data_IF_757828867729
#
_entry.id   IF_757828867729
#
_cell.length_a   1.000
_cell.length_b   1.000
_cell.length_c   1.000
_cell.angle_alpha   90.00
_cell.angle_beta   90.00
_cell.angle_gamma   90.00
#
_symmetry.space_group_name_H-M   'P 1'
#
loop_
_entity.id
_entity.type
_entity.pdbx_description
1 polymer ?
#
# COMPACT_ATOMS: atom_id res chain seq x y z
N UNK A 1 10.40 51.22 -32.99
CA UNK A 1 11.41 50.53 -32.57
C UNK A 1 11.32 49.52 -30.74
N UNK A 2 10.38 50.20 -30.61
CA UNK A 2 10.04 49.55 -29.00
C UNK A 2 9.11 48.28 -28.53
N UNK A 3 8.32 48.35 -29.61
CA UNK A 3 7.02 47.38 -29.57
C UNK A 3 7.47 45.96 -29.83
N UNK A 4 8.49 45.82 -30.86
CA UNK A 4 8.52 44.31 -31.11
C UNK A 4 9.58 44.49 -30.13
N UNK A 5 10.64 44.84 -29.74
CA UNK A 5 11.53 44.33 -28.93
C UNK A 5 10.77 44.01 -27.21
N UNK A 6 9.72 44.11 -27.18
CA UNK A 6 9.14 44.19 -26.15
C UNK A 6 8.44 42.23 -25.97
N UNK A 7 7.84 42.27 -27.46
CA UNK A 7 7.05 40.91 -27.95
C UNK A 7 7.74 39.77 -27.97
N UNK A 8 9.26 39.84 -28.76
CA UNK A 8 10.21 39.04 -28.79
C UNK A 8 10.70 39.00 -27.27
N UNK A 9 11.04 39.62 -26.01
CA UNK A 9 11.33 39.60 -24.70
C UNK A 9 10.18 38.42 -24.01
N UNK A 10 8.92 38.57 -24.07
CA UNK A 10 7.57 37.86 -23.82
C UNK A 10 7.95 36.61 -24.60
N UNK A 11 7.66 36.60 -25.41
CA UNK A 11 7.88 35.41 -26.36
C UNK A 11 9.31 34.52 -25.97
N UNK A 12 10.53 35.30 -25.50
CA UNK A 12 11.57 34.36 -24.85
C UNK A 12 11.04 33.94 -23.91
N UNK A 13 10.64 34.90 -22.57
CA UNK A 13 10.22 34.40 -21.33
C UNK A 13 9.37 33.26 -21.18
N UNK A 14 7.87 32.99 -22.77
CA UNK A 14 7.52 31.82 -22.56
C UNK A 14 8.46 30.77 -22.94
N UNK A 15 9.16 30.84 -23.84
CA UNK A 15 9.91 29.77 -24.16
C UNK A 15 11.22 29.02 -22.97
N UNK A 16 11.45 30.09 -21.72
CA UNK A 16 12.55 29.90 -20.91
C UNK A 16 11.88 28.67 -19.50
N UNK A 17 9.83 28.53 -19.57
CA UNK A 17 9.60 27.96 -18.67
C UNK A 17 9.04 26.88 -19.09
N UNK A 18 9.69 26.10 -19.90
CA UNK A 18 9.57 24.93 -19.63
C UNK A 18 10.22 24.53 -18.66
N UNK A 19 9.79 24.58 -17.25
CA UNK A 19 10.09 23.88 -16.27
C UNK A 19 9.93 22.77 -16.14
N UNK A 20 10.97 21.53 -16.33
CA UNK A 20 11.16 20.28 -16.44
C UNK A 20 10.07 20.13 -14.69
N UNK A 21 8.63 19.53 -14.94
CA UNK A 21 7.76 18.77 -14.37
C UNK A 21 8.64 17.54 -14.60
N UNK A 22 9.47 17.68 -14.10
CA UNK A 22 10.01 15.43 -14.00
C UNK A 22 8.63 15.26 -13.15
N UNK A 23 8.40 14.62 -13.66
CA UNK A 23 7.41 12.94 -12.92
C UNK A 23 8.83 12.69 -12.30
N UNK A 24 8.31 12.78 -10.94
CA UNK A 24 9.42 11.73 -10.08
C UNK A 24 8.68 10.49 -9.95
N UNK A 25 9.50 9.79 -11.12
CA UNK A 25 9.22 8.37 -11.24
C UNK A 25 10.05 7.74 -10.04
N UNK A 26 9.06 7.15 -10.15
CA UNK A 26 10.34 5.74 -8.49
C UNK A 26 11.61 5.63 -9.34
N UNK A 27 12.85 6.37 -8.31
CA UNK A 27 14.18 5.84 -8.72
C UNK A 27 14.41 4.98 -8.29
N UNK A 28 15.29 3.85 -8.78
CA UNK A 28 15.97 2.48 -8.68
C UNK A 28 17.20 2.15 -8.90
N UNK A 29 17.69 1.36 -7.79
CA UNK A 29 19.50 1.37 -8.28
C UNK A 29 18.98 -0.45 -8.93
N UNK A 30 19.52 -1.43 -10.02
CA UNK A 30 19.65 -2.60 -9.96
C UNK A 30 20.80 -2.35 -10.45
N UNK A 31 22.05 -3.75 -9.85
CA UNK A 31 23.16 -3.76 -10.20
C UNK A 31 24.12 -2.49 -10.21
N UNK A 32 23.92 -2.01 -9.30
CA UNK A 32 24.65 -0.43 -9.24
C UNK A 32 24.48 0.79 -10.33
N UNK A 33 23.12 0.27 -11.24
CA UNK A 33 22.80 1.43 -12.08
C UNK A 33 21.57 2.04 -11.45
N UNK A 34 21.37 3.29 -11.78
CA UNK A 34 19.88 3.92 -11.26
C UNK A 34 19.01 4.21 -12.25
N UNK A 35 17.61 3.72 -12.23
CA UNK A 35 16.46 3.53 -13.22
C UNK A 35 15.25 4.35 -12.28
N UNK A 36 14.87 5.09 -13.22
CA UNK A 36 13.30 5.77 -13.23
C UNK A 36 12.64 4.69 -13.80
N UNK A 37 11.39 3.97 -12.54
CA UNK A 37 10.62 3.16 -12.82
C UNK A 37 9.45 3.73 -14.02
N UNK A 38 9.44 3.24 -15.16
CA UNK A 38 8.39 3.81 -15.68
C UNK A 38 7.45 2.93 -15.94
N UNK A 39 5.75 3.17 -15.78
CA UNK A 39 5.02 2.66 -16.11
C UNK A 39 4.05 2.64 -17.40
N UNK A 40 3.58 1.83 -18.52
CA UNK A 40 3.34 2.18 -19.76
C UNK A 40 2.01 2.36 -19.75
N UNK A 41 1.69 4.38 -20.07
CA UNK A 41 0.37 3.85 -19.99
C UNK A 41 -0.25 3.97 -21.65
N UNK A 42 -1.31 3.75 -22.37
CA UNK A 42 -2.10 3.68 -23.22
C UNK A 42 -1.37 4.67 -24.39
N UNK A 43 -1.34 3.96 -25.69
CA UNK A 43 -0.81 5.41 -26.44
C UNK A 43 1.08 5.28 -26.90
N UNK A 44 1.54 5.16 -25.54
CA UNK A 44 3.03 5.39 -25.33
C UNK A 44 3.56 3.66 -26.51
N UNK A 45 4.54 4.44 -26.76
CA UNK A 45 5.69 3.51 -28.00
C UNK A 45 7.42 4.31 -27.51
N UNK A 46 8.02 2.61 -27.64
CA UNK A 46 9.48 3.47 -27.00
C UNK A 46 9.60 4.74 -27.75
N UNK A 47 9.42 5.08 -28.77
CA UNK A 47 9.65 6.20 -29.53
C UNK A 47 9.46 7.68 -28.67
N UNK A 48 7.81 7.04 -27.64
CA UNK A 48 7.68 8.75 -27.13
C UNK A 48 7.77 8.91 -25.85
N UNK A 49 8.50 7.55 -25.07
CA UNK A 49 9.26 7.00 -23.70
C UNK A 49 10.89 7.90 -24.08
N UNK A 50 11.16 7.01 -25.22
CA UNK A 50 12.92 7.77 -25.06
C UNK A 50 12.72 9.09 -25.26
N UNK A 51 11.94 9.96 -26.09
CA UNK A 51 12.10 11.49 -26.28
C UNK A 51 11.42 12.16 -24.52
N UNK A 52 10.68 11.24 -24.11
CA UNK A 52 10.24 11.80 -22.34
C UNK A 52 11.71 12.05 -21.98
N UNK A 53 12.17 10.62 -21.48
CA UNK A 53 13.21 10.11 -21.00
C UNK A 53 14.53 10.95 -21.19
N UNK A 54 14.64 11.16 -22.04
CA UNK A 54 15.94 11.43 -22.93
C UNK A 54 17.13 10.37 -23.31
N UNK A 55 16.46 9.55 -23.22
CA UNK A 55 17.55 8.01 -23.59
C UNK A 55 16.75 7.28 -24.85
N UNK A 56 17.78 6.81 -25.26
CA UNK A 56 17.60 6.04 -26.69
C UNK A 56 16.61 4.89 -26.53
N UNK A 57 16.28 4.19 -27.84
CA UNK A 57 15.32 3.06 -27.77
C UNK A 57 15.95 2.21 -27.62
N UNK A 58 16.93 1.95 -28.20
CA UNK A 58 18.15 1.09 -27.94
C UNK A 58 18.50 0.64 -26.42
N UNK A 59 18.75 1.32 -25.75
CA UNK A 59 19.18 1.41 -24.24
C UNK A 59 18.12 1.19 -23.59
N UNK A 60 16.94 1.64 -23.94
CA UNK A 60 15.50 0.93 -23.63
C UNK A 60 15.47 -0.60 -23.47
N UNK A 61 15.68 -0.98 -24.53
CA UNK A 61 15.09 -2.46 -24.91
C UNK A 61 16.23 -2.98 -24.26
N UNK A 62 17.63 -2.68 -24.44
CA UNK A 62 18.90 -3.16 -24.19
C UNK A 62 18.76 -3.76 -22.34
N UNK A 63 18.19 -2.57 -21.48
CA UNK A 63 18.02 -2.55 -20.11
C UNK A 63 16.78 -3.46 -19.45
N UNK A 64 16.00 -3.51 -20.72
CA UNK A 64 14.17 -4.15 -20.44
C UNK A 64 14.44 -5.72 -20.76
N UNK A 65 15.22 -5.62 -21.78
CA UNK A 65 15.42 -7.13 -22.27
C UNK A 65 13.99 -7.74 -22.99
N UNK A 66 13.30 -6.24 -24.01
CA UNK A 66 11.53 -6.62 -24.39
C UNK A 66 12.07 -5.43 -25.67
N UNK A 67 11.80 -6.36 -26.44
CA UNK A 67 11.52 -5.29 -28.27
C UNK A 67 10.11 -4.91 -28.03
N UNK A 68 9.08 -5.45 -27.42
CA UNK A 68 7.98 -4.84 -27.48
C UNK A 68 7.34 -4.45 -25.86
N UNK A 69 6.20 -3.34 -26.63
CA UNK A 69 6.10 -2.57 -25.03
C UNK A 69 4.29 -2.77 -25.17
N UNK A 70 4.10 -3.41 -23.66
CA UNK A 70 2.73 -3.37 -23.19
C UNK A 70 2.39 -2.52 -22.70
N UNK A 71 1.30 -2.36 -22.32
CA UNK A 71 -0.13 -1.41 -21.81
C UNK A 71 0.23 -2.05 -20.51
N UNK A 72 0.38 -0.92 -19.19
CA UNK A 72 1.30 -1.47 -18.13
C UNK A 72 1.99 -2.36 -17.62
N UNK A 73 3.40 -2.44 -18.52
CA UNK A 73 4.23 -3.03 -18.64
C UNK A 73 5.76 -2.35 -17.55
N UNK A 74 6.18 -2.66 -16.17
CA UNK A 74 6.80 -1.64 -15.76
C UNK A 74 8.34 -1.61 -16.76
N UNK A 75 8.92 -0.24 -17.08
CA UNK A 75 10.44 -0.58 -17.66
C UNK A 75 10.96 0.01 -16.66
N UNK A 76 12.11 0.15 -16.75
CA UNK A 76 13.65 0.45 -16.45
C UNK A 76 13.82 1.63 -17.25
N UNK A 77 14.35 3.05 -16.75
CA UNK A 77 14.79 4.08 -17.87
C UNK A 77 16.27 4.06 -17.07
N UNK A 78 17.03 3.70 -17.64
CA UNK A 78 18.76 4.00 -17.37
C UNK A 78 19.02 5.75 -16.71
N UNK A 79 19.51 5.83 -15.67
CA UNK A 79 19.34 7.14 -15.68
C UNK A 79 21.78 7.45 -15.48
N UNK A 80 21.72 8.28 -16.74
CA UNK A 80 23.36 8.42 -16.63
C UNK A 80 23.80 9.35 -15.72
N UNK A 81 25.30 8.71 -15.22
CA UNK A 81 26.22 8.34 -13.84
C UNK A 81 26.47 10.27 -13.22
N UNK A 82 26.45 10.84 -13.94
CA UNK A 82 26.07 12.33 -13.59
C UNK A 82 24.88 12.79 -12.75
N UNK A 83 23.73 12.38 -12.59
CA UNK A 83 22.57 12.67 -11.78
C UNK A 83 22.98 11.89 -10.60
N UNK A 84 22.92 10.38 -11.01
CA UNK A 84 22.89 9.54 -10.19
C UNK A 84 23.67 9.46 -9.20
N UNK A 85 25.41 10.34 -8.94
CA UNK A 85 26.29 10.71 -8.30
C UNK A 85 26.22 11.75 -7.47
N UNK A 86 24.91 12.76 -8.30
CA UNK A 86 24.76 13.85 -7.16
C UNK A 86 23.49 13.65 -6.40
N UNK A 87 22.50 12.13 -6.55
CA UNK A 87 21.55 12.08 -5.64
C UNK A 87 21.95 10.86 -3.98
N UNK A 88 23.32 10.06 -4.61
CA UNK A 88 23.57 9.57 -4.06
C UNK A 88 24.81 10.15 -3.02
N UNK A 89 25.34 10.81 -3.04
CA UNK A 89 26.83 11.91 -2.19
C UNK A 89 26.45 13.24 -1.77
N UNK A 90 25.16 13.49 -1.94
CA UNK A 90 24.98 14.53 -0.88
C UNK A 90 24.71 14.59 0.59
N UNK A 91 24.54 13.59 0.98
CA UNK A 91 24.33 12.68 2.58
C UNK A 91 24.79 12.27 3.09
N UNK A 92 26.63 12.53 3.38
CA UNK A 92 27.69 12.32 4.01
C UNK A 92 27.72 13.01 5.22
N UNK A 93 26.72 14.02 5.15
CA UNK A 93 26.51 14.81 6.30
C UNK A 93 25.28 14.77 7.29
N UNK A 94 24.34 14.07 6.65
CA UNK A 94 22.94 13.46 7.85
C UNK A 94 23.14 12.43 8.62
N UNK A 95 23.57 11.49 8.49
CA UNK A 95 23.40 10.15 9.72
C UNK A 95 23.34 10.93 11.16
N UNK A 96 23.47 11.83 12.16
CA UNK A 96 22.68 12.01 12.87
C UNK A 96 21.60 12.91 13.33
N UNK A 97 20.50 13.06 12.26
CA UNK A 97 19.11 13.74 11.93
C UNK A 97 18.02 13.04 11.72
N UNK A 98 18.73 11.91 11.43
CA UNK A 98 17.54 11.14 11.32
C UNK A 98 15.99 10.65 11.84
N UNK A 99 16.36 10.92 13.36
CA UNK A 99 15.53 10.54 14.55
C UNK A 99 14.94 11.47 14.68
N UNK A 100 15.19 12.54 14.62
CA UNK A 100 15.07 14.30 15.55
C UNK A 100 13.71 14.75 15.65
N UNK A 101 13.11 13.90 14.78
CA UNK A 101 11.20 15.41 14.49
C UNK A 101 9.98 14.68 14.22
N UNK A 102 9.84 13.04 14.61
CA UNK A 102 8.71 11.68 15.28
C UNK A 102 8.10 13.20 16.38
N UNK A 103 6.99 13.21 16.35
CA UNK A 103 6.04 13.13 17.59
C UNK A 103 5.65 11.96 18.57
N UNK A 104 6.14 12.07 19.69
CA UNK A 104 5.43 10.98 20.43
C UNK A 104 4.58 10.40 20.30
N UNK A 105 3.65 9.45 19.71
CA UNK A 105 2.86 8.52 20.22
C UNK A 105 2.41 8.19 21.90
N UNK A 106 1.66 8.47 22.38
CA UNK A 106 1.30 8.08 23.54
C UNK A 106 1.15 6.41 23.43
N UNK A 107 1.57 5.28 24.13
CA UNK A 107 0.70 3.99 24.44
C UNK A 107 2.17 2.60 23.91
N UNK A 108 2.65 3.50 23.59
CA UNK A 108 4.49 2.35 23.14
C UNK A 108 5.55 2.16 24.02
N UNK A 109 5.56 1.04 24.65
CA UNK A 109 7.26 1.24 25.85
C UNK A 109 8.34 1.26 24.94
N UNK A 110 8.99 2.33 25.62
CA UNK A 110 10.68 2.65 24.90
C UNK A 110 11.32 1.45 24.86
N UNK A 111 11.52 0.77 23.88
CA UNK A 111 12.31 -0.08 23.57
C UNK A 111 13.91 0.56 23.44
N UNK A 112 13.95 1.61 22.65
CA UNK A 112 15.25 2.18 22.55
C UNK A 112 16.17 2.45 23.64
N UNK A 113 15.78 1.78 24.83
CA UNK A 113 16.26 1.85 26.30
C UNK A 113 16.94 1.02 26.75
N UNK A 114 16.59 -0.44 25.96
CA UNK A 114 16.82 -1.59 26.28
C UNK A 114 18.29 -2.12 25.53
N UNK A 115 19.00 -3.06 25.93
CA UNK A 115 20.26 -3.19 25.39
C UNK A 115 20.49 -4.22 24.37
N UNK A 116 18.97 -5.41 23.93
CA UNK A 116 18.61 -5.98 22.96
C UNK A 116 16.89 -5.89 22.90
N UNK A 117 16.68 -6.25 21.80
CA UNK A 117 14.91 -6.34 21.34
C UNK A 117 15.03 -7.72 20.88
N UNK A 118 14.44 -8.67 20.79
CA UNK A 118 13.49 -9.68 20.54
C UNK A 118 12.48 -9.84 19.64
N UNK A 119 12.63 -9.94 18.64
CA UNK A 119 11.58 -10.15 17.58
C UNK A 119 11.14 -11.17 16.99
N UNK A 120 9.81 -11.91 16.78
CA UNK A 120 9.64 -13.23 16.10
C UNK A 120 8.62 -12.57 15.82
N UNK A 121 8.89 -13.32 14.08
CA UNK A 121 8.14 -13.01 12.99
C UNK A 121 7.89 -14.68 12.59
N UNK A 122 6.27 -14.67 12.74
CA UNK A 122 5.89 -15.91 12.58
C UNK A 122 4.53 -15.90 11.20
N UNK A 123 5.56 -16.42 9.89
CA UNK A 123 5.31 -16.09 8.66
C UNK A 123 4.79 -17.82 7.82
N UNK A 124 3.84 -17.55 6.52
CA UNK A 124 4.02 -19.06 6.21
C UNK A 124 4.78 -18.89 5.12
N UNK A 125 5.95 -19.46 5.06
CA UNK A 125 6.88 -19.96 4.52
C UNK A 125 6.91 -21.21 3.40
N UNK A 126 6.22 -22.28 4.19
CA UNK A 126 5.34 -23.60 3.45
C UNK A 126 6.79 -24.22 3.13
N UNK A 127 8.17 -23.71 4.03
CA UNK A 127 9.20 -24.66 3.88
C UNK A 127 8.94 -26.41 3.36
N UNK A 128 8.07 -27.03 3.73
CA UNK A 128 7.72 -28.49 3.80
C UNK A 128 7.19 -28.60 2.53
N UNK A 129 6.57 -27.69 1.54
CA UNK A 129 5.71 -27.69 0.28
C UNK A 129 7.04 -27.39 -0.78
N UNK A 130 7.69 -26.48 -0.61
CA UNK A 130 8.79 -26.08 -1.14
C UNK A 130 10.17 -27.31 -1.29
N UNK A 131 10.04 -27.93 0.04
CA UNK A 131 11.06 -28.96 0.20
C UNK A 131 10.82 -30.03 -0.49
N UNK A 132 9.64 -30.11 -0.57
CA UNK A 132 8.79 -31.65 -1.87
C UNK A 132 8.82 -30.70 -3.31
N UNK A 133 8.27 -29.37 -3.88
CA UNK A 133 8.71 -28.98 -4.61
C UNK A 133 10.18 -29.53 -5.56
N UNK A 134 11.23 -28.56 -4.32
CA UNK A 134 12.35 -29.19 -5.13
C UNK A 134 12.92 -30.18 -5.11
N UNK A 135 12.12 -31.31 -4.62
CA UNK A 135 12.58 -32.87 -4.39
C UNK A 135 11.88 -33.53 -6.11
N UNK A 136 11.20 -33.00 -6.47
CA UNK A 136 10.72 -33.79 -8.03
C UNK A 136 12.21 -33.13 -9.11
N UNK A 137 12.75 -32.11 -8.88
CA UNK A 137 13.01 -31.15 -10.31
C UNK A 137 14.83 -31.71 -10.29
N UNK A 138 15.21 -31.97 -11.48
CA UNK A 138 16.42 -32.05 -11.22
C UNK A 138 17.62 -30.50 -11.07
N UNK A 139 18.52 -30.52 -10.83
CA UNK A 139 19.58 -29.72 -10.75
C UNK A 139 19.34 -28.78 -11.28
N UNK A 140 19.57 -28.64 -12.56
CA UNK A 140 18.65 -27.79 -13.79
C UNK A 140 17.66 -27.13 -13.66
N UNK A 141 16.85 -28.28 -13.16
CA UNK A 141 15.06 -27.89 -13.25
C UNK A 141 15.13 -26.83 -12.15
N UNK A 142 15.37 -26.79 -10.81
CA UNK A 142 15.46 -26.23 -9.75
C UNK A 142 16.55 -24.81 -10.04
N UNK A 143 17.12 -24.64 -10.66
CA UNK A 143 17.82 -23.22 -10.86
C UNK A 143 16.88 -22.31 -11.96
N UNK A 144 15.69 -22.73 -12.52
CA UNK A 144 14.50 -22.05 -13.25
C UNK A 144 13.11 -22.55 -12.31
N UNK A 145 12.99 -22.67 -11.29
CA UNK A 145 12.07 -23.04 -11.14
C UNK A 145 11.46 -22.38 -9.63
N UNK A 146 10.27 -21.71 -9.91
CA UNK A 146 9.49 -20.43 -8.86
C UNK A 146 9.21 -21.42 -7.54
N UNK A 147 9.46 -20.79 -6.46
CA UNK A 147 9.05 -21.26 -5.20
C UNK A 147 7.77 -20.98 -5.30
N UNK A 148 6.61 -22.03 -4.02
CA UNK A 148 5.79 -22.22 -3.90
C UNK A 148 5.22 -21.05 -3.88
N UNK A 149 3.92 -20.63 -4.70
CA UNK A 149 3.35 -19.45 -4.83
C UNK A 149 2.92 -18.63 -3.46
N UNK A 150 2.27 -19.42 -2.71
CA UNK A 150 2.16 -18.72 -1.42
C UNK A 150 3.05 -18.44 -0.29
N UNK A 151 4.03 -18.78 -0.85
CA UNK A 151 5.39 -18.52 -0.01
C UNK A 151 6.50 -16.99 -0.60
N UNK A 152 5.72 -16.66 -1.74
CA UNK A 152 5.99 -15.22 -2.14
C UNK A 152 5.74 -14.15 -0.89
N UNK A 153 4.27 -13.67 -0.48
CA UNK A 153 3.66 -13.11 0.52
C UNK A 153 5.03 -13.02 1.44
N UNK A 154 5.00 -14.23 2.22
CA UNK A 154 5.58 -14.34 3.70
C UNK A 154 7.63 -13.64 3.18
N UNK A 155 8.44 -14.30 2.09
CA UNK A 155 9.64 -13.81 1.76
C UNK A 155 9.54 -12.37 1.55
N UNK A 156 8.51 -11.89 0.64
CA UNK A 156 8.41 -10.47 0.47
C UNK A 156 8.50 -10.07 1.68
N UNK A 157 7.78 -10.27 2.95
CA UNK A 157 7.51 -9.15 4.34
C UNK A 157 8.66 -9.88 4.83
N UNK A 158 9.62 -11.08 4.62
CA UNK A 158 10.49 -10.97 5.55
C UNK A 158 12.35 -10.15 4.95
N UNK A 159 12.37 -9.89 3.44
CA UNK A 159 13.05 -9.53 3.07
C UNK A 159 13.10 -7.85 3.77
N UNK A 160 11.32 -7.20 3.41
CA UNK A 160 11.62 -6.09 4.22
C UNK A 160 11.78 -5.82 5.62
N UNK A 161 11.62 -6.80 6.53
CA UNK A 161 11.66 -6.66 8.04
C UNK A 161 13.70 -6.88 8.03
N UNK A 162 14.14 -7.79 7.23
CA UNK A 162 15.33 -7.97 7.33
C UNK A 162 16.49 -6.71 7.08
N UNK A 163 15.68 -5.44 5.54
CA UNK A 163 16.32 -4.10 5.21
C UNK A 163 15.96 -3.24 6.42
N UNK A 164 14.98 -3.14 7.57
CA UNK A 164 14.37 -2.41 8.81
C UNK A 164 15.47 -2.98 10.02
N UNK A 165 15.71 -4.31 10.22
CA UNK A 165 16.17 -4.59 10.96
C UNK A 165 18.08 -4.34 10.77
N UNK A 166 18.51 -4.16 9.86
CA UNK A 166 20.04 -4.04 9.38
C UNK A 166 20.09 -2.43 9.48
N UNK A 167 18.95 -1.47 8.92
CA UNK A 167 18.87 0.03 8.90
C UNK A 167 18.89 0.17 10.38
N UNK A 168 18.08 -0.32 11.49
CA UNK A 168 18.14 -0.31 12.78
C UNK A 168 19.79 -0.65 13.84
N UNK A 169 20.49 -1.89 13.29
CA UNK A 169 21.64 -2.16 13.97
C UNK A 169 22.38 -1.06 13.53
N UNK A 170 22.54 -0.27 12.78
CA UNK A 170 23.43 0.24 11.87
C UNK A 170 23.39 1.79 12.94
N UNK A 171 22.15 2.09 13.44
CA UNK A 171 22.21 2.94 14.50
C UNK A 171 22.30 3.18 15.57
N UNK A 172 22.99 1.58 16.08
CA UNK A 172 23.26 1.11 17.54
C UNK A 172 22.48 0.17 18.05
N UNK A 173 20.76 -0.15 17.17
CA UNK A 173 20.42 -1.26 18.21
C UNK A 173 20.71 -2.28 17.96
N UNK A 174 20.37 -3.51 19.41
CA UNK A 174 20.56 -4.70 18.95
C UNK A 174 19.26 -5.28 18.77
N UNK A 175 19.67 -6.05 17.86
CA UNK A 175 17.80 -6.54 17.12
C UNK A 175 18.64 -8.40 16.89
N UNK A 176 17.68 -8.77 17.56
CA UNK A 176 17.49 -10.60 17.37
C UNK A 176 16.43 -10.63 16.65
N UNK A 177 16.60 -11.38 15.40
CA UNK A 177 15.05 -11.77 14.48
C UNK A 177 15.38 -13.07 14.62
N UNK A 178 13.90 -13.32 15.07
CA UNK A 178 13.58 -14.77 15.05
C UNK A 178 12.55 -15.00 14.38
N UNK A 179 12.66 -16.22 13.36
CA UNK A 179 11.80 -16.46 12.29
C UNK A 179 11.07 -17.52 12.08
N UNK A 180 9.88 -17.54 11.89
CA UNK A 180 8.79 -19.46 12.32
C UNK A 180 8.24 -19.17 11.28
N UNK A 181 8.33 -20.54 10.40
CA UNK A 181 7.45 -20.84 9.70
C UNK A 181 6.14 -21.43 10.08
N UNK A 182 5.10 -20.89 9.42
CA UNK A 182 3.73 -21.30 10.48
C UNK A 182 2.88 -22.57 9.71
N UNK A 183 2.96 -22.45 8.32
CA UNK A 183 3.11 -22.94 6.98
C UNK A 183 1.46 -22.78 6.63
N UNK A 184 0.39 -21.97 8.02
CA UNK A 184 -0.45 -22.07 7.69
C UNK A 184 -1.39 -22.86 8.52
N UNK A 185 -0.59 -23.62 9.25
CA UNK A 185 -1.04 -24.84 9.77
C UNK A 185 -1.24 -24.18 11.61
N UNK A 186 -2.36 -24.38 12.20
CA UNK A 186 -2.54 -24.43 13.53
C UNK A 186 -1.55 -25.24 14.40
N UNK A 187 -1.75 -26.19 14.03
CA UNK A 187 -0.95 -27.24 15.01
C UNK A 187 0.72 -26.49 15.02
N UNK A 188 0.88 -26.19 14.14
CA UNK A 188 2.85 -25.77 14.26
C UNK A 188 2.67 -24.29 14.86
N UNK A 189 1.90 -23.59 14.61
CA UNK A 189 1.56 -22.32 15.72
C UNK A 189 2.02 -22.93 17.02
N UNK A 190 0.49 -23.94 17.74
CA UNK A 190 0.65 -24.28 18.74
C UNK A 190 2.19 -24.88 19.27
N UNK A 191 2.55 -25.53 18.30
CA UNK A 191 3.65 -26.42 19.17
C UNK A 191 4.80 -25.18 19.23
N UNK A 192 4.69 -24.09 18.55
CA UNK A 192 5.95 -22.64 18.58
C UNK A 192 5.47 -22.34 20.04
N UNK A 193 4.32 -22.27 20.42
CA UNK A 193 3.99 -21.86 21.82
C UNK A 193 4.37 -22.49 22.88
N UNK A 194 3.89 -23.70 22.71
CA UNK A 194 4.32 -25.07 23.48
C UNK A 194 5.95 -25.54 23.99
N UNK A 195 6.54 -24.81 22.84
CA UNK A 195 7.74 -24.82 23.07
C UNK A 195 8.48 -23.78 23.68
N UNK A 196 7.36 -22.70 24.07
CA UNK A 196 7.60 -21.36 24.85
C UNK A 196 8.88 -20.71 24.22
N UNK A 197 9.33 -21.07 22.59
CA UNK A 197 10.03 -20.34 22.21
C UNK A 197 9.19 -18.68 21.86
N UNK A 198 8.25 -18.22 22.17
CA UNK A 198 7.95 -16.67 22.23
C UNK A 198 7.78 -15.99 23.74
N UNK A 199 7.91 -16.87 25.14
CA UNK A 199 8.57 -16.41 26.18
C UNK A 199 9.34 -15.26 26.17
N UNK A 200 10.42 -15.37 25.69
CA UNK A 200 11.75 -14.04 25.60
C UNK A 200 11.61 -13.00 24.80
N UNK A 201 10.52 -13.30 24.35
CA UNK A 201 10.07 -12.17 22.86
C UNK A 201 9.38 -10.73 22.92
N UNK A 202 9.99 -10.18 22.59
CA UNK A 202 9.12 -8.62 22.93
C UNK A 202 8.29 -7.84 22.28
N UNK A 203 8.59 -8.51 20.94
CA UNK A 203 7.66 -7.70 19.70
C UNK A 203 7.47 -8.89 19.07
N UNK A 204 6.09 -9.62 18.56
CA UNK A 204 5.86 -10.63 17.89
C UNK A 204 5.03 -10.20 17.21
N UNK A 205 5.43 -10.36 15.40
CA UNK A 205 4.84 -9.89 13.89
C UNK A 205 3.97 -11.26 13.70
N UNK A 206 2.72 -11.49 13.31
CA UNK A 206 2.17 -12.28 13.04
C UNK A 206 1.53 -13.29 13.85
N UNK A 207 0.82 -14.37 13.85
CA UNK A 207 1.03 -15.11 12.46
C UNK A 207 -0.43 -14.21 11.14
N UNK A 208 -0.26 -14.04 10.34
CA UNK A 208 -0.66 -13.59 9.03
C UNK A 208 -2.45 -13.73 9.26
N UNK A 209 -2.60 -15.30 9.17
CA UNK A 209 -3.80 -15.68 9.05
C UNK A 209 -4.78 -15.46 10.35
N UNK A 210 -5.82 -14.84 10.43
CA UNK A 210 -6.32 -14.66 11.92
C UNK A 210 -6.66 -15.87 12.98
N UNK A 211 -7.01 -16.83 12.43
CA UNK A 211 -7.28 -18.20 12.94
C UNK A 211 -5.85 -18.33 13.75
N UNK A 212 -4.49 -18.53 13.16
CA UNK A 212 -3.31 -18.97 13.79
C UNK A 212 -3.32 -17.70 14.96
N UNK A 213 -3.19 -16.29 14.13
CA UNK A 213 -3.05 -15.35 15.41
C UNK A 213 -3.83 -15.07 16.52
N UNK A 214 -5.02 -15.63 16.66
CA UNK A 214 -5.73 -15.85 17.46
C UNK A 214 -5.20 -16.84 18.60
N UNK A 215 -4.72 -17.93 18.30
CA UNK A 215 -3.56 -18.91 19.26
C UNK A 215 -2.90 -18.19 20.25
N UNK A 216 -1.81 -17.21 19.02
CA UNK A 216 -1.03 -16.28 20.16
C UNK A 216 -1.75 -15.34 20.73
N UNK A 217 -3.01 -14.21 20.61
CA UNK A 217 -3.52 -13.76 21.23
C UNK A 217 -3.90 -13.91 22.19
N UNK A 218 -4.85 -15.07 21.98
CA UNK A 218 -5.27 -15.59 23.72
C UNK A 218 -4.39 -15.86 24.88
N UNK A 219 -3.07 -16.17 24.51
CA UNK A 219 -2.25 -16.63 25.65
C UNK A 219 -1.25 -15.02 25.77
N UNK A 220 -0.72 -14.70 24.80
CA UNK A 220 -0.09 -13.65 25.04
C UNK A 220 -0.40 -12.38 24.96
N UNK A 221 -1.78 -11.70 24.49
CA UNK A 221 -2.97 -10.35 24.64
C UNK A 221 -2.91 -9.78 25.57
N UNK A 222 -2.64 -10.30 26.63
CA UNK A 222 -2.84 -9.83 27.76
C UNK A 222 -1.24 -9.12 28.67
N UNK A 223 -0.38 -9.97 28.50
CA UNK A 223 0.77 -9.69 28.48
C UNK A 223 1.64 -8.11 28.28
N UNK A 224 1.28 -7.67 29.25
CA UNK A 224 1.50 -6.35 29.25
C UNK A 224 3.57 -5.73 28.58
N UNK A 225 3.85 -7.18 28.83
CA UNK A 225 5.24 -6.64 27.94
C UNK A 225 5.69 -6.95 26.94
N UNK A 226 5.08 -7.64 26.09
CA UNK A 226 5.39 -7.92 24.81
C UNK A 226 4.04 -7.00 23.62
N UNK A 227 3.98 -7.11 22.54
CA UNK A 227 3.78 -5.77 21.94
C UNK A 227 3.22 -6.91 20.84
N UNK A 228 1.88 -7.52 20.33
CA UNK A 228 1.36 -8.24 19.04
C UNK A 228 1.22 -7.23 17.52
N UNK A 229 1.39 -7.97 16.74
CA UNK A 229 1.34 -6.70 15.65
C UNK A 229 0.53 -8.47 14.82
N UNK A 230 -0.79 -7.89 14.37
CA UNK A 230 -1.63 -8.25 12.98
C UNK A 230 -1.33 -7.73 11.67
N UNK A 231 -0.38 -8.00 11.16
CA UNK A 231 0.02 -7.53 10.23
C UNK A 231 -0.32 -6.91 9.15
N UNK A 232 -1.39 -8.06 8.38
CA UNK A 232 -1.87 -8.02 7.32
C UNK A 232 -3.62 -8.39 7.05
N UNK A 233 -4.01 -8.92 8.37
CA UNK A 233 -5.75 -9.07 8.67
C UNK A 233 -6.08 -7.36 8.81
N UNK A 234 -7.74 -7.65 8.03
CA UNK A 234 -8.21 -6.52 8.44
C UNK A 234 -9.54 -7.06 9.92
N UNK A 235 -9.42 -8.53 10.29
CA UNK A 235 -10.26 -8.86 11.43
C UNK A 235 -10.24 -8.12 12.96
N UNK A 236 -10.98 -7.60 12.94
CA UNK A 236 -10.60 -6.70 14.75
C UNK A 236 -10.83 -7.34 15.86
N UNK A 237 -11.52 -8.98 15.53
CA UNK A 237 -11.92 -10.04 16.46
C UNK A 237 -10.91 -9.98 17.09
N UNK A 238 -9.69 -10.21 16.98
CA UNK A 238 -8.74 -10.77 17.70
C UNK A 238 -8.13 -9.30 18.54
N UNK A 239 -8.11 -7.81 18.70
CA UNK A 239 -8.05 -7.44 19.43
C UNK A 239 -9.02 -6.98 20.80
N UNK A 240 -10.02 -7.75 20.93
CA UNK A 240 -10.66 -8.61 22.02
C UNK A 240 -9.82 -9.39 22.97
N UNK A 241 -8.88 -10.34 22.77
CA UNK A 241 -8.17 -11.00 23.39
C UNK A 241 -7.17 -9.86 24.18
N UNK A 242 -7.17 -8.63 24.04
CA UNK A 242 -5.81 -8.04 24.96
C UNK A 242 -5.54 -6.48 24.39
N UNK A 243 -5.26 -5.85 25.34
CA UNK A 243 -4.41 -4.50 25.13
C UNK A 243 -3.46 -4.03 24.12
N UNK A 244 -2.70 -5.26 24.50
CA UNK A 244 -1.37 -5.13 23.77
C UNK A 244 -1.43 -5.83 22.27
N UNK A 245 -2.53 -5.87 21.25
CA UNK A 245 -2.55 -6.34 19.81
C UNK A 245 -2.52 -4.89 19.00
N UNK A 246 -1.85 -4.55 18.34
CA UNK A 246 -2.13 -3.64 16.98
C UNK A 246 -2.53 -4.02 15.53
N UNK A 247 -3.31 -4.09 15.49
CA UNK A 247 -3.75 -3.91 13.75
C UNK A 247 -3.44 -3.11 13.05
N UNK A 248 -2.42 -3.73 11.61
CA UNK A 248 -1.85 -2.41 10.81
C UNK A 248 -3.09 -1.91 9.91
N UNK A 249 -3.76 -2.99 9.26
CA UNK A 249 -4.36 -3.00 8.36
C UNK A 249 -5.95 -2.28 8.86
N UNK A 250 -6.63 -1.76 8.81
CA UNK A 250 -8.14 -1.31 9.28
C UNK A 250 -9.13 -2.03 8.50
N UNK A 251 -10.10 -2.44 9.53
CA UNK A 251 -11.27 -2.62 9.09
C UNK A 251 -12.40 -1.89 8.18
N UNK A 252 -13.08 -2.51 8.01
CA UNK A 252 -14.08 -1.92 6.28
C UNK A 252 -14.28 -0.46 7.27
N UNK A 253 -15.24 -1.05 8.18
CA UNK A 253 -15.91 -0.07 9.30
C UNK A 253 -15.11 1.41 9.08
N UNK A 254 -13.48 1.24 9.59
CA UNK A 254 -12.68 2.65 9.49
C UNK A 254 -12.74 3.11 8.10
N UNK A 255 -12.48 2.25 7.18
CA UNK A 255 -12.16 3.10 6.08
C UNK A 255 -13.93 3.37 5.55
N UNK A 256 -14.63 3.05 6.07
CA UNK A 256 -15.94 3.79 5.49
C UNK A 256 -16.29 4.83 6.72
N UNK A 257 -15.71 5.31 7.74
CA UNK A 257 -15.95 6.20 8.25
C UNK A 257 -14.77 7.52 8.10
N UNK A 258 -13.61 7.03 7.09
CA UNK A 258 -12.30 7.68 6.77
C UNK A 258 -12.74 8.46 5.46
N UNK A 259 -14.10 7.58 4.37
CA UNK A 259 -14.39 7.66 2.89
C UNK A 259 -15.52 9.17 3.59
N UNK A 260 -16.46 8.67 4.37
CA UNK A 260 -17.47 9.38 4.76
C UNK A 260 -17.16 10.90 5.50
N UNK A 261 -16.02 10.58 6.13
CA UNK A 261 -15.29 12.00 6.84
C UNK A 261 -14.79 13.05 5.81
N UNK A 262 -14.07 12.48 4.94
CA UNK A 262 -13.61 12.96 3.60
C UNK A 262 -14.65 13.58 2.83
N UNK A 263 -15.68 13.03 2.09
CA UNK A 263 -16.90 13.27 1.65
C UNK A 263 -17.11 14.34 2.52
N UNK A 264 -17.59 14.36 3.78
CA UNK A 264 -18.24 15.57 4.50
C UNK A 264 -17.71 16.65 4.31
N UNK A 265 -16.39 16.62 4.51
CA UNK A 265 -15.66 17.84 4.28
C UNK A 265 -15.01 18.62 3.09
N UNK A 266 -15.19 17.44 2.00
CA UNK A 266 -14.66 17.73 0.50
C UNK A 266 -15.64 18.10 -0.27
N UNK A 267 -16.69 17.24 -0.24
CA UNK A 267 -18.21 17.12 -0.79
C UNK A 267 -19.37 17.97 -0.65
N UNK A 268 -19.47 19.06 0.28
CA UNK A 268 -20.76 19.68 0.87
C UNK A 268 -21.67 19.70 0.02
N UNK A 269 -21.74 20.05 -1.16
CA UNK A 269 -22.87 20.07 -2.11
C UNK A 269 -23.24 19.23 -2.95
N UNK A 270 -22.66 18.30 -2.77
CA UNK A 270 -23.15 17.00 -3.49
C UNK A 270 -24.41 16.13 -3.17
N UNK A 271 -25.00 15.35 -4.18
CA UNK A 271 -26.06 14.31 -3.70
C UNK A 271 -25.02 13.35 -3.73
N UNK A 272 -25.73 12.03 -2.29
CA UNK A 272 -24.78 10.87 -1.87
C UNK A 272 -26.19 10.18 -2.53
N UNK A 273 -25.58 9.19 -3.06
CA UNK A 273 -25.80 8.04 -3.59
C UNK A 273 -25.16 6.79 -3.14
N UNK A 274 -25.60 5.85 -2.07
CA UNK A 274 -24.63 4.74 -1.84
C UNK A 274 -25.45 2.99 -2.80
N UNK A 275 -24.19 2.36 -3.49
CA UNK A 275 -24.48 1.46 -4.32
C UNK A 275 -24.18 0.10 -3.44
N UNK A 276 -24.68 -1.00 -3.00
CA UNK A 276 -24.44 -1.70 -2.56
C UNK A 276 -25.26 -3.47 -3.18
N UNK A 277 -24.66 -4.66 -2.96
CA UNK A 277 -25.62 -5.18 -2.90
C UNK A 277 -25.58 -5.63 -1.72
N UNK A 278 -27.36 -6.58 -1.30
CA UNK A 278 -27.94 -7.15 -0.65
C UNK A 278 -27.07 -7.90 0.60
N UNK A 279 -26.03 -8.23 0.19
CA UNK A 279 -25.01 -9.01 1.30
C UNK A 279 -24.40 -8.33 2.14
N UNK A 280 -24.37 -6.92 1.72
CA UNK A 280 -23.57 -5.28 1.91
C UNK A 280 -24.24 -4.40 2.79
N UNK A 281 -25.42 -4.94 2.53
CA UNK A 281 -26.56 -3.73 3.30
C UNK A 281 -25.95 -3.01 4.41
N UNK A 282 -24.91 -4.11 5.29
CA UNK A 282 -24.91 -3.58 6.73
C UNK A 282 -23.67 -2.21 6.56
N UNK A 283 -23.05 -2.01 5.81
CA UNK A 283 -21.78 -1.87 5.01
C UNK A 283 -22.79 0.11 4.49
N UNK A 284 -23.60 -0.33 3.70
CA UNK A 284 -24.75 0.46 3.00
C UNK A 284 -25.14 1.75 4.46
N UNK A 285 -26.07 0.64 5.46
CA UNK A 285 -26.20 1.44 6.22
C UNK A 285 -25.03 2.19 7.50
N UNK A 286 -23.71 1.74 7.34
CA UNK A 286 -23.56 2.53 8.16
C UNK A 286 -22.69 3.84 7.59
N UNK A 287 -23.11 3.80 6.18
CA UNK A 287 -22.44 4.95 5.40
C UNK A 287 -23.35 5.62 5.79
N UNK A 288 -24.95 5.61 5.80
CA UNK A 288 -26.52 6.13 5.71
C UNK A 288 -26.46 6.80 7.34
N UNK A 289 -25.95 5.67 8.21
CA UNK A 289 -25.60 6.29 9.45
C UNK A 289 -24.88 7.69 9.60
N UNK A 290 -23.73 7.22 9.12
CA UNK A 290 -22.92 8.49 9.70
C UNK A 290 -23.27 10.29 8.22
N UNK A 291 -24.04 10.13 7.24
CA UNK A 291 -24.63 11.14 7.07
C UNK A 291 -25.97 11.27 7.66
N UNK A 292 -26.58 10.80 7.82
CA UNK A 292 -27.99 10.93 8.85
C UNK A 292 -27.21 11.88 10.19
N UNK A 293 -26.20 11.30 11.02
CA UNK A 293 -25.51 11.81 11.84
C UNK A 293 -25.37 13.62 11.90
N UNK A 294 -24.51 13.70 10.24
CA UNK A 294 -24.34 15.15 9.69
C UNK A 294 -25.40 15.74 8.84
N UNK A 295 -26.61 15.28 9.29
CA UNK A 295 -28.18 15.95 8.74
C UNK A 295 -28.28 16.08 7.54
N UNK A 296 -27.24 15.27 6.11
CA UNK A 296 -27.19 15.06 5.11
C UNK A 296 -27.93 13.71 4.96
N UNK A 297 -28.84 14.22 3.57
CA UNK A 297 -29.58 12.89 3.31
C UNK A 297 -28.82 12.22 1.94
N UNK A 298 -28.75 10.96 2.04
CA UNK A 298 -28.54 9.87 1.10
C UNK A 298 -29.31 9.14 0.48
N UNK A 299 -29.26 8.60 -0.60
CA UNK A 299 -30.62 7.74 -1.22
C UNK A 299 -29.23 6.54 -1.31
N UNK A 300 -29.95 5.07 -1.08
CA UNK A 300 -29.52 3.75 -1.25
C UNK A 300 -30.31 2.78 -1.90
N UNK A 301 -29.43 2.29 -3.33
CA UNK A 301 -29.75 1.09 -3.90
C UNK A 301 -28.91 0.17 -3.50
N UNK A 302 -30.05 -0.95 -3.28
CA UNK A 302 -29.46 -2.42 -3.01
C UNK A 302 -29.76 -3.74 -4.06
N UNK A 303 -28.89 -3.91 -4.57
CA UNK A 303 -28.92 -5.08 -5.82
C UNK A 303 -28.83 -6.37 -5.02
N UNK A 304 -30.04 -7.14 -5.82
CA UNK A 304 -30.29 -8.57 -5.63
C UNK A 304 -29.06 -9.10 -6.57
N UNK A 305 -28.74 -9.06 -7.43
CA UNK A 305 -28.43 -9.34 -8.53
C UNK A 305 -27.33 -8.61 -9.74
N UNK A 306 -26.98 -9.64 -10.16
CA UNK A 306 -25.55 -8.34 -11.20
C UNK A 306 -26.62 -8.21 -12.00
N UNK A 307 -27.57 -9.07 -12.81
CA UNK A 307 -28.56 -8.82 -13.84
C UNK A 307 -28.98 -7.41 -13.63
N UNK A 308 -29.39 -6.94 -12.33
CA UNK A 308 -30.53 -5.50 -11.69
C UNK A 308 -29.70 -4.47 -11.93
N UNK A 309 -28.17 -4.87 -12.42
CA UNK A 309 -27.28 -3.55 -12.87
C UNK A 309 -27.25 -3.03 -14.37
N UNK A 310 -27.87 -2.35 -14.39
CA UNK A 310 -27.79 -1.62 -15.55
C UNK A 310 -27.97 -0.06 -16.12
N UNK A 311 -27.70 0.32 -17.02
CA UNK A 311 -27.71 1.85 -17.35
C UNK A 311 -28.87 2.62 -16.96
N UNK A 312 -30.29 1.92 -17.12
CA UNK A 312 -31.84 2.68 -17.08
C UNK A 312 -32.05 2.39 -15.34
N UNK A 313 -31.06 1.23 -14.51
CA UNK A 313 -31.46 1.14 -13.40
C UNK A 313 -30.82 2.33 -12.72
N UNK A 314 -29.79 2.27 -12.71
CA UNK A 314 -28.73 3.53 -12.21
C UNK A 314 -29.27 5.02 -12.58
N UNK A 315 -29.78 5.38 -13.40
CA UNK A 315 -30.31 6.60 -13.90
C UNK A 315 -31.38 7.37 -13.53
N UNK A 316 -32.63 6.52 -12.85
CA UNK A 316 -33.87 6.27 -11.67
C UNK A 316 -33.00 6.94 -10.58
N UNK A 317 -31.87 7.15 -10.05
CA UNK A 317 -31.23 7.99 -8.53
C UNK A 317 -30.45 8.53 -9.52
N UNK A 318 -29.75 8.98 -10.68
CA UNK A 318 -29.14 9.91 -10.81
C UNK A 318 -29.85 11.39 -11.85
N UNK A 319 -29.71 12.27 -11.51
CA UNK A 319 -30.10 13.37 -12.64
C UNK A 319 -29.32 13.76 -12.51
N UNK A 320 -29.59 15.54 -13.01
CA UNK A 320 -28.88 16.42 -13.63
C UNK A 320 -28.11 17.12 -12.56
N UNK A 321 -27.66 16.28 -11.29
CA UNK A 321 -26.67 17.33 -10.14
C UNK A 321 -25.53 16.37 -10.22
N UNK A 322 -24.85 16.96 -9.61
CA UNK A 322 -23.23 16.38 -8.78
C UNK A 322 -23.65 15.15 -7.79
N UNK A 323 -23.33 14.48 -7.83
CA UNK A 323 -22.79 12.86 -6.90
C UNK A 323 -21.78 12.75 -6.46
N UNK A 324 -21.63 12.14 -5.35
CA UNK A 324 -20.57 11.15 -4.86
C UNK A 324 -21.45 10.17 -4.79
N UNK A 325 -20.90 8.99 -5.14
CA UNK A 325 -21.32 7.24 -5.45
C UNK A 325 -20.54 6.70 -4.10
N UNK A 326 -21.14 6.09 -3.28
CA UNK A 326 -20.13 5.37 -2.02
C UNK A 326 -20.77 3.68 -2.44
N UNK A 327 -19.38 3.07 -2.66
CA UNK A 327 -19.76 1.83 -3.22
C UNK A 327 -19.20 0.75 -1.90
N UNK A 328 -19.45 0.33 -0.90
CA UNK A 328 -18.92 -0.58 0.34
C UNK A 328 -18.43 -2.02 -0.32
N UNK A 329 -18.52 -2.13 -1.85
CA UNK A 329 -18.16 -3.78 -2.04
C UNK A 329 -16.86 -3.91 -2.17
N UNK A 330 -16.62 -5.12 -1.75
CA UNK A 330 -15.10 -5.80 -2.11
C UNK A 330 -15.45 -6.94 -2.97
N UNK A 331 -16.40 -6.92 -3.54
CA UNK A 331 -17.05 -7.99 -4.27
C UNK A 331 -16.43 -7.89 -6.18
N UNK A 332 -15.47 -8.46 -6.22
CA UNK A 332 -15.33 -7.71 -7.42
C UNK A 332 -15.54 -8.11 -8.43
N UNK A 333 -16.85 -9.29 -8.89
CA UNK A 333 -17.81 -9.40 -10.15
C UNK A 333 -19.15 -8.42 -9.67
N UNK A 334 -19.18 -7.73 -8.72
CA UNK A 334 -20.25 -6.24 -8.61
C UNK A 334 -19.65 -5.83 -8.61
N UNK A 335 -18.36 -4.99 -8.71
CA UNK A 335 -17.41 -3.64 -8.80
C UNK A 335 -17.26 -3.42 -10.46
N UNK A 336 -16.51 -4.46 -10.80
CA UNK A 336 -16.74 -4.84 -12.13
C UNK A 336 -17.61 -4.63 -13.70
N UNK A 337 -19.17 -4.73 -12.95
CA UNK A 337 -19.92 -4.77 -13.47
C UNK A 337 -20.80 -3.40 -13.44
N UNK A 338 -20.83 -2.55 -11.92
CA UNK A 338 -21.09 -1.26 -11.70
C UNK A 338 -20.81 -0.23 -11.78
N UNK A 339 -18.89 -0.33 -12.27
CA UNK A 339 -17.58 0.93 -12.66
C UNK A 339 -18.14 0.86 -14.09
N UNK A 340 -18.24 0.10 -14.85
CA UNK A 340 -18.30 -0.15 -16.16
C UNK A 340 -19.66 1.01 -16.98
N UNK A 341 -20.92 0.39 -16.20
CA UNK A 341 -22.36 0.76 -16.31
C UNK A 341 -22.42 2.35 -15.90
N UNK A 342 -21.61 2.91 -14.44
CA UNK A 342 -21.07 4.39 -14.45
C UNK A 342 -20.80 5.00 -14.96
N UNK A 343 -19.74 4.52 -15.97
CA UNK A 343 -19.07 5.31 -16.69
C UNK A 343 -19.92 5.16 -18.35
N UNK A 344 -20.80 5.13 -18.58
CA UNK A 344 -21.95 5.19 -19.60
C UNK A 344 -22.70 6.41 -19.12
N UNK A 345 -22.76 6.59 -18.02
CA UNK A 345 -23.89 7.88 -17.48
C UNK A 345 -22.93 9.15 -17.90
N UNK A 346 -23.53 10.16 -17.96
CA UNK A 346 -23.45 11.62 -18.44
C UNK A 346 -23.68 12.67 -17.52
N UNK A 347 -23.12 12.02 -16.01
CA UNK A 347 -23.50 12.92 -14.93
C UNK A 347 -21.91 12.78 -14.08
N UNK A 348 -21.77 13.90 -13.89
CA UNK A 348 -20.77 14.78 -12.93
C UNK A 348 -20.53 14.02 -11.60
N UNK A 349 -19.89 12.92 -11.61
CA UNK A 349 -19.89 12.28 -9.91
C UNK A 349 -18.38 11.56 -9.26
N UNK A 350 -18.29 11.68 -8.37
CA UNK A 350 -16.97 11.02 -7.95
C UNK A 350 -17.44 9.71 -7.05
N UNK A 351 -16.86 8.61 -7.56
CA UNK A 351 -17.25 7.15 -6.71
C UNK A 351 -16.23 7.00 -5.58
N UNK A 352 -16.52 6.77 -4.41
CA UNK A 352 -15.93 6.23 -3.80
C UNK A 352 -15.81 4.44 -3.54
N UNK A 353 -14.76 3.78 -3.55
CA UNK A 353 -14.67 2.76 -3.40
C UNK A 353 -13.57 2.09 -2.12
N UNK A 354 -13.33 1.02 -1.88
CA UNK A 354 -12.09 0.25 -1.09
C UNK A 354 -11.21 -0.27 -1.84
N UNK A 355 -9.83 -0.30 -0.66
CA UNK A 355 -8.80 -0.16 -1.44
C UNK A 355 -8.44 -1.48 -2.34
N UNK A 356 -9.16 -2.91 -2.39
CA UNK A 356 -8.92 -4.07 -2.32
C UNK A 356 -9.42 -3.70 -4.32
N UNK A 357 -10.44 -2.36 -4.60
CA UNK A 357 -10.34 -2.19 -5.91
C UNK A 357 -9.02 -2.08 -6.80
N UNK A 358 -7.83 -1.47 -6.24
CA UNK A 358 -6.52 -1.52 -7.12
C UNK A 358 -5.78 -3.16 -7.10
N UNK A 359 -6.49 -4.16 -7.25
CA UNK A 359 -5.63 -5.18 -7.46
C UNK A 359 -6.71 -5.95 -8.11
N UNK A 360 -7.81 -5.42 -8.69
CA UNK A 360 -8.96 -5.98 -9.80
C UNK A 360 -8.27 -5.20 -11.31
N UNK A 361 -7.10 -6.42 -11.51
CA UNK A 361 -6.91 -6.31 -13.01
C UNK A 361 -8.16 -6.31 -14.45
N UNK A 362 -9.28 -6.34 -14.34
CA UNK A 362 -10.40 -6.42 -15.16
C UNK A 362 -10.92 -4.73 -14.94
N UNK A 363 -10.37 -3.63 -14.07
CA UNK A 363 -11.08 -2.67 -14.19
C UNK A 363 -9.92 -1.65 -15.00
N UNK A 364 -11.13 -0.96 -16.00
CA UNK A 364 -10.12 0.13 -16.67
C UNK A 364 -9.68 1.12 -15.91
N UNK A 365 -8.50 1.69 -16.11
CA UNK A 365 -7.89 2.67 -15.37
C UNK A 365 -8.45 4.40 -15.89
N UNK A 366 -8.78 4.20 -17.25
CA UNK A 366 -9.68 5.54 -17.95
C UNK A 366 -10.91 5.49 -17.67
N UNK A 367 -11.67 4.56 -17.47
CA UNK A 367 -12.88 4.66 -16.66
C UNK A 367 -12.98 4.88 -15.13
N UNK A 368 -11.73 4.48 -14.61
CA UNK A 368 -11.62 5.14 -13.63
C UNK A 368 -11.36 6.54 -13.01
N UNK A 369 -10.48 6.72 -13.54
CA UNK A 369 -9.91 8.58 -13.58
C UNK A 369 -11.51 8.78 -14.59
N UNK A 370 -12.00 9.05 -15.88
CA UNK A 370 -13.36 9.30 -16.04
C UNK A 370 -14.28 9.52 -14.95
N UNK A 371 -14.71 8.76 -13.87
CA UNK A 371 -15.74 8.49 -12.55
C UNK A 371 -14.77 9.10 -11.12
N UNK A 372 -13.29 9.91 -11.35
CA UNK A 372 -13.02 10.32 -10.66
C UNK A 372 -12.97 9.61 -9.40
N UNK A 373 -12.82 7.95 -9.80
CA UNK A 373 -12.90 6.90 -8.37
C UNK A 373 -11.83 7.33 -7.26
N UNK A 374 -12.05 7.39 -6.04
CA UNK A 374 -11.40 7.49 -5.11
C UNK A 374 -11.45 6.39 -4.35
N UNK A 375 -10.31 5.91 -3.52
CA UNK A 375 -10.39 4.81 -2.27
C UNK A 375 -9.16 4.93 -1.22
N UNK A 376 -9.59 4.79 0.07
CA UNK A 376 -8.68 4.45 1.23
C UNK A 376 -7.62 3.46 0.68
N UNK A 377 -5.94 3.92 1.12
CA UNK A 377 -4.96 2.91 0.82
C UNK A 377 -4.23 2.53 2.01
N UNK A 378 -4.12 1.52 3.13
CA UNK A 378 -3.73 1.10 4.13
C UNK A 378 -2.21 0.75 3.78
N UNK A 379 -1.59 0.69 2.76
CA UNK A 379 -0.61 -0.03 1.98
C UNK A 379 0.07 1.40 1.38
N UNK A 380 -0.09 2.56 1.45
CA UNK A 380 0.34 2.95 0.78
C UNK A 380 1.70 3.93 1.05
N UNK A 381 2.58 3.89 0.09
CA UNK A 381 3.99 3.96 0.61
C UNK A 381 4.62 5.01 -0.09
N UNK A 382 4.17 6.12 0.61
CA UNK A 382 5.01 7.30 0.00
C UNK A 382 6.63 7.58 -0.41
N UNK A 383 6.51 7.53 -1.64
CA UNK A 383 7.47 7.52 -2.40
C UNK A 383 8.50 9.02 -2.30
N UNK A 384 8.01 10.06 -2.24
CA UNK A 384 8.29 11.36 -1.79
C UNK A 384 9.58 11.07 -0.50
N UNK A 385 8.67 10.32 0.11
CA UNK A 385 9.66 10.84 1.96
C UNK A 385 11.21 9.76 1.75
N UNK A 386 11.85 10.41 2.07
CA UNK A 386 13.39 9.93 1.95
C UNK A 386 13.74 8.80 2.88
N UNK A 387 13.33 8.41 3.74
CA UNK A 387 12.96 7.66 4.18
C UNK A 387 12.77 6.10 3.14
N UNK A 388 11.73 6.34 2.75
CA UNK A 388 11.17 5.45 1.60
C UNK A 388 11.71 5.07 0.39
N UNK A 389 12.53 6.39 -0.20
CA UNK A 389 13.55 6.01 -1.18
C UNK A 389 14.57 5.33 -0.83
N UNK A 390 14.81 5.65 0.49
CA UNK A 390 16.42 5.16 0.83
C UNK A 390 16.19 3.81 1.23
N UNK A 391 14.67 3.04 1.67
CA UNK A 391 14.27 1.96 2.17
C UNK A 391 14.33 0.81 0.00
N UNK A 392 13.77 2.01 -0.79
CA UNK A 392 13.46 1.53 -1.68
C UNK A 392 15.15 0.83 -2.38
N UNK A 393 16.29 1.63 -2.47
CA UNK A 393 17.53 1.78 -2.43
C UNK A 393 17.89 0.36 -2.03
N UNK A 394 17.88 0.66 -0.81
CA UNK A 394 18.28 -0.54 -0.11
C UNK A 394 18.44 -2.29 -0.30
N UNK A 395 17.00 -1.91 -0.80
CA UNK A 395 16.18 -3.13 -0.87
C UNK A 395 16.30 -4.03 -2.78
N UNK A 396 16.37 -2.80 -3.41
CA UNK A 396 17.34 -3.02 -4.49
C UNK A 396 18.59 -3.66 -4.65
N UNK A 397 19.45 -3.07 -4.19
CA UNK A 397 21.28 -3.38 -3.53
C UNK A 397 20.93 -4.46 -3.38
N UNK A 398 20.40 -4.82 -2.04
CA UNK A 398 20.60 -6.35 -1.38
C UNK A 398 19.58 -7.56 -1.80
N UNK A 399 18.96 -7.14 -2.75
CA UNK A 399 17.90 -8.37 -3.38
C UNK A 399 17.76 -8.55 -4.90
N UNK A 400 18.22 -7.47 -5.61
CA UNK A 400 18.16 -7.36 -7.05
C UNK A 400 17.03 -7.72 -7.70
N UNK A 401 15.92 -6.57 -6.61
CA UNK A 401 14.53 -6.68 -7.14
C UNK A 401 14.12 -5.58 -6.37
N UNK A 402 12.46 -5.14 -6.98
CA UNK A 402 11.78 -3.78 -6.24
C UNK A 402 10.94 -4.52 -5.51
N UNK A 403 11.09 -3.81 -4.12
CA UNK A 403 9.97 -4.10 -2.71
C UNK A 403 8.60 -3.72 -3.04
N UNK A 404 8.15 -5.11 -3.36
CA UNK A 404 6.19 -5.07 -2.95
C UNK A 404 6.11 -4.57 -2.26
N UNK A 405 4.40 -4.77 -1.86
CA UNK A 405 3.65 -3.79 -0.41
C UNK A 405 3.88 -4.36 0.26
N UNK A 406 4.19 -6.00 0.69
CA UNK A 406 4.52 -6.38 1.62
C UNK A 406 5.95 -6.76 1.90
N UNK A 407 6.58 -6.02 1.71
CA UNK A 407 8.14 -5.95 1.88
C UNK A 407 8.17 -4.43 2.34
N UNK A 408 7.50 -3.43 1.89
CA UNK A 408 7.39 -2.34 2.31
C UNK A 408 6.77 -1.88 3.85
N UNK A 409 5.52 -2.90 4.11
CA UNK A 409 4.63 -2.71 5.13
C UNK A 409 5.61 -3.38 6.17
N UNK A 410 5.78 -4.25 6.14
CA UNK A 410 6.85 -4.96 6.71
C UNK A 410 8.04 -3.79 7.08
N UNK A 411 9.09 -3.20 6.53
CA UNK A 411 10.03 -2.11 6.32
C UNK A 411 9.19 -1.32 7.75
N UNK A 412 7.85 -0.53 7.45
CA UNK A 412 7.68 0.41 8.00
C UNK A 412 6.51 -0.07 9.71
N UNK A 413 5.97 -1.28 9.50
CA UNK A 413 6.41 -1.71 10.55
C UNK A 413 6.98 -2.19 11.92
N UNK A 414 8.51 -2.57 11.48
CA UNK A 414 9.44 -2.65 11.96
C UNK A 414 10.02 -1.46 12.60
N UNK A 415 10.10 -0.40 11.30
CA UNK A 415 10.62 0.77 12.10
C UNK A 415 10.07 1.46 13.57
N UNK A 416 8.57 1.45 13.11
CA UNK A 416 7.71 2.35 13.75
C UNK A 416 7.75 1.49 15.25
N UNK A 417 7.48 0.25 15.46
CA UNK A 417 7.33 -0.63 16.78
C UNK A 417 8.64 -0.96 17.41
N UNK A 418 9.42 -0.83 17.05
CA UNK A 418 11.20 -0.26 17.36
C UNK A 418 11.05 0.98 17.43
N UNK A 419 11.34 2.18 17.07
CA UNK A 419 11.50 3.09 17.34
C UNK A 419 10.38 4.06 17.25
N UNK A 420 9.14 4.24 17.41
CA UNK A 420 8.20 5.12 17.81
C UNK A 420 7.91 6.02 17.03
N UNK A 421 8.74 5.72 16.06
CA UNK A 421 8.13 6.79 14.42
C UNK A 421 8.24 6.45 13.17
N UNK A 422 7.21 6.98 12.66
CA UNK A 422 6.39 6.62 11.36
C UNK A 422 4.47 7.35 11.35
N UNK A 423 4.18 7.01 10.55
CA UNK A 423 3.10 7.69 9.86
C UNK A 423 1.58 6.56 10.43
N UNK A 424 2.19 5.64 11.47
CA UNK A 424 0.82 4.70 12.27
C UNK A 424 0.71 5.99 13.33
N UNK A 425 -1.09 5.67 13.29
CA UNK A 425 -1.82 6.37 14.20
C UNK A 425 -2.79 5.54 15.32
N UNK A 426 -2.33 4.69 15.85
CA UNK A 426 -3.39 3.79 16.75
C UNK A 426 -4.21 4.18 17.32
N UNK A 427 -5.59 4.36 17.40
CA UNK A 427 -6.49 4.12 18.26
C UNK A 427 -7.19 2.39 19.14
N UNK A 428 -7.13 2.87 19.95
CA UNK A 428 -8.73 1.90 20.59
C UNK A 428 -9.85 1.28 19.97
N UNK A 429 -9.54 -0.07 19.57
CA UNK A 429 -10.94 -0.13 19.25
C UNK A 429 -12.39 -0.57 19.76
N UNK A 430 -11.46 -1.47 20.94
CA UNK A 430 -12.53 -2.08 22.10
C UNK A 430 -11.89 -1.54 23.63
N UNK A 431 -12.89 -0.83 24.08
CA UNK A 431 -13.00 -0.74 25.47
C UNK A 431 -11.58 -0.51 26.46
N UNK A 432 -11.44 -2.27 26.17
CA UNK A 432 -10.24 -2.86 26.81
C UNK A 432 -9.52 -3.65 26.37
N UNK A 433 -9.68 -3.66 24.63
CA UNK A 433 -9.24 -4.00 23.49
C UNK A 433 -7.74 -3.59 22.96
N UNK A 434 -7.38 -4.78 22.09
CA UNK A 434 -6.13 -3.82 21.40
C UNK A 434 -6.30 -2.29 20.37
N UNK A 435 -5.51 -2.22 19.29
CA UNK A 435 -5.19 -1.03 18.79
C UNK A 435 -5.63 -1.64 17.10
N UNK A 436 -6.16 -0.19 16.53
CA UNK A 436 -6.17 -0.49 15.31
C UNK A 436 -5.38 0.94 14.57
N UNK A 437 -4.93 0.91 13.40
CA UNK A 437 -4.15 2.11 12.24
C UNK A 437 -5.35 2.61 11.80
N UNK A 438 -5.35 4.11 12.34
CA UNK A 438 -6.53 4.96 11.45
C UNK A 438 -5.86 5.79 10.67
N UNK A 439 -4.37 5.66 10.57
CA UNK A 439 -3.79 6.63 9.36
C UNK A 439 -3.40 5.66 8.27
N UNK A 440 -3.70 6.48 7.44
CA UNK A 440 -4.01 5.76 6.20
C UNK A 440 -4.49 6.80 4.96
N UNK A 441 -4.06 7.19 3.74
CA UNK A 441 -4.81 8.73 2.65
C UNK A 441 -5.75 7.85 2.16
N UNK A 442 -6.49 8.95 1.46
CA UNK A 442 -7.71 8.70 0.29
C UNK A 442 -6.42 9.21 -0.76
N UNK A 443 -7.06 7.87 -1.95
CA UNK A 443 -6.13 8.06 -2.86
C UNK A 443 -6.91 7.77 -4.09
N UNK A 444 -6.68 8.31 -5.56
CA UNK A 444 -7.11 8.55 -6.50
C UNK A 444 -6.21 8.03 -8.13
N UNK A 445 -6.61 7.59 -9.26
CA UNK A 445 -5.56 7.61 -10.20
C UNK A 445 -5.82 9.31 -11.25
N UNK A 446 -4.93 9.54 -11.17
CA UNK A 446 -4.68 10.86 -12.18
C UNK A 446 -3.24 10.49 -12.90
N UNK A 447 -3.71 10.73 -14.51
CA UNK A 447 -2.62 10.50 -15.35
C UNK A 447 -1.94 8.99 -15.28
N UNK A 448 -2.78 7.99 -15.14
CA UNK A 448 -2.18 6.74 -14.85
C UNK A 448 -1.32 6.33 -13.47
N UNK A 449 -0.84 7.08 -12.53
CA UNK A 449 -0.23 7.35 -11.22
C UNK A 449 -1.18 7.41 -10.41
N UNK A 450 -0.95 6.89 -8.88
CA UNK A 450 -1.53 7.45 -7.82
C UNK A 450 -1.13 8.59 -6.55
N UNK A 451 -2.29 9.19 -7.12
CA UNK A 451 -2.21 10.43 -6.23
C UNK A 451 -2.67 10.30 -4.98
N UNK A 452 -1.79 10.67 -3.90
CA UNK A 452 -2.37 11.30 -2.53
C UNK A 452 -3.29 12.13 -2.21
N UNK A 453 -4.35 12.46 -1.64
CA UNK A 453 -5.23 13.32 -1.47
C UNK A 453 -5.64 13.98 0.00
N UNK A 454 -5.50 13.45 1.31
CA UNK A 454 -5.31 14.03 2.45
C UNK A 454 -4.46 13.39 3.20
#
# INVERSE_FOLDING_TARGET
MGIIKKILFIILLFFVCETFAQTTGDTLIVKGNMYIRHIVKPTETYNTISKKYKVSVEELILHNKNSRLYYRQSLLIPIKSTLAERLLFKDKKSNQSFFSNAKKGRGLKNFSKRDSLNIAVLLPFYSSKNDSLLSFLSESQQAKEDIYKDSYMALQYLEGLIIATDSLSKTGMNINLFVYDTENDSAKVQQIIKDRKLKNIDLIIGPVFTKNLRNVTRIYGKNKDKIIVSPLSRNSSILKDGGNIFQIIPPFSIQIDKISSYTSKRHKNEKILILAQKKEETHAKDYKNYFRTKKRKSKVCLFDGLNTITRDTLCKFLSNHKYVVLIPSADRSFVSKVIPVLGTIDTNMTVFGLHNWQSYENLDISTLMKLNVHFPDPYFFDYQQKENQRFGALFAQKFNALPNKYAKIAFQQCMYFCTNKGDYKFKKYYLKGGFVNHHFPIVKYTDYEIDQLD
#
